data_IF_288886920835
#
_entry.id   IF_288886920835
#
_cell.length_a   1.000
_cell.length_b   1.000
_cell.length_c   1.000
_cell.angle_alpha   90.00
_cell.angle_beta   90.00
_cell.angle_gamma   90.00
#
_symmetry.space_group_name_H-M   'P 1'
#
loop_
_entity.id
_entity.type
_entity.pdbx_description
1 polymer ?
#
# COMPACT_ATOMS: atom_id res chain seq x y z
N UNK A 1 28.57 4.13 4.75
CA UNK A 1 27.83 3.07 5.19
C UNK A 1 26.76 4.06 5.64
N UNK A 2 25.51 4.05 5.17
CA UNK A 2 24.28 4.69 4.69
C UNK A 2 23.55 3.44 5.76
N UNK A 3 22.87 3.84 7.01
CA UNK A 3 21.88 3.15 7.56
C UNK A 3 20.84 2.59 7.23
N UNK A 4 20.44 1.37 6.63
CA UNK A 4 19.07 0.87 6.28
C UNK A 4 18.34 1.10 7.78
N UNK A 5 17.37 2.18 7.38
CA UNK A 5 16.60 2.68 8.42
C UNK A 5 15.41 2.69 7.35
N UNK A 6 14.85 1.64 7.03
CA UNK A 6 13.06 1.14 6.64
C UNK A 6 12.93 0.10 8.08
N UNK A 7 12.54 0.81 8.74
CA UNK A 7 11.83 0.15 9.59
C UNK A 7 10.50 -0.56 9.16
N UNK A 8 10.70 -2.13 9.28
CA UNK A 8 9.46 -2.78 9.96
C UNK A 8 8.10 -2.13 10.26
N UNK A 9 7.18 -2.17 8.72
CA UNK A 9 5.71 -2.13 8.90
C UNK A 9 5.92 -3.63 8.88
N UNK A 10 6.18 -4.77 9.98
CA UNK A 10 5.11 -5.72 10.31
C UNK A 10 3.38 -5.81 10.74
N UNK A 11 2.97 -5.17 9.34
CA UNK A 11 1.47 -5.55 9.63
C UNK A 11 1.00 -7.25 10.01
N UNK A 12 1.57 -7.96 10.93
CA UNK A 12 1.40 -9.27 10.94
C UNK A 12 -0.18 -8.89 11.50
N UNK A 13 -1.37 -8.96 10.25
CA UNK A 13 -2.78 -9.28 10.39
C UNK A 13 -3.34 -10.75 10.19
N UNK A 14 -2.80 -11.73 10.66
CA UNK A 14 -3.58 -12.87 10.66
C UNK A 14 -4.15 -13.17 9.39
N UNK A 15 -3.55 -14.12 8.57
CA UNK A 15 -4.34 -14.99 7.96
C UNK A 15 -4.76 -16.04 8.44
N UNK A 16 -5.88 -15.48 9.14
CA UNK A 16 -7.21 -16.12 10.02
C UNK A 16 -8.29 -16.32 9.56
N UNK A 17 -8.21 -15.89 8.34
CA UNK A 17 -10.31 -15.70 7.65
C UNK A 17 -10.07 -17.21 7.34
N UNK A 18 -10.97 -17.58 7.95
CA UNK A 18 -11.79 -19.16 8.18
C UNK A 18 -12.66 -18.53 6.96
N UNK A 19 -13.11 -19.61 5.82
CA UNK A 19 -14.11 -19.89 5.13
C UNK A 19 -14.87 -19.25 5.40
N UNK A 20 -15.77 -18.45 5.16
CA UNK A 20 -17.15 -17.99 5.20
C UNK A 20 -18.18 -18.86 5.13
N UNK A 21 -18.74 -19.58 5.96
CA UNK A 21 -19.97 -20.39 6.45
C UNK A 21 -20.73 -19.03 6.20
N UNK A 22 -21.56 -19.06 5.26
CA UNK A 22 -22.90 -18.19 5.27
C UNK A 22 -23.72 -18.97 6.23
N UNK A 23 -23.26 -18.23 7.58
CA UNK A 23 -23.95 -18.28 8.32
C UNK A 23 -25.30 -17.66 7.86
N UNK A 24 -26.10 -18.43 7.99
CA UNK A 24 -28.08 -17.78 7.86
C UNK A 24 -27.85 -17.32 9.51
N UNK A 25 -28.56 -16.09 9.01
CA UNK A 25 -28.40 -15.45 10.09
C UNK A 25 -29.92 -16.07 11.17
N UNK A 26 -29.90 -17.13 11.64
CA UNK A 26 -30.35 -17.90 13.06
C UNK A 26 -30.85 -16.93 13.81
N UNK A 27 -31.22 -16.15 14.21
CA UNK A 27 -31.67 -15.80 15.18
C UNK A 27 -31.62 -16.43 16.76
N UNK A 28 -30.74 -15.60 17.96
CA UNK A 28 -30.52 -16.65 18.84
C UNK A 28 -31.52 -16.54 19.48
N UNK A 29 -31.54 -17.66 20.55
CA UNK A 29 -32.85 -18.17 21.31
C UNK A 29 -33.76 -16.93 21.68
N UNK A 30 -32.92 -16.26 22.60
CA UNK A 30 -33.46 -14.62 23.16
C UNK A 30 -33.87 -13.94 22.49
N UNK A 31 -34.38 -14.27 20.84
CA UNK A 31 -34.71 -12.95 19.92
C UNK A 31 -35.85 -14.07 18.85
N UNK A 32 -35.53 -15.05 18.88
CA UNK A 32 -36.56 -16.27 18.37
C UNK A 32 -38.22 -15.84 19.14
N UNK A 33 -38.77 -15.79 17.86
CA UNK A 33 -40.26 -15.39 18.54
C UNK A 33 -40.75 -14.41 19.38
N UNK A 34 -39.35 -13.34 19.29
CA UNK A 34 -40.02 -12.01 19.70
C UNK A 34 -40.25 -10.52 18.59
N UNK A 35 -40.49 -9.76 19.04
CA UNK A 35 -41.42 -8.52 18.16
C UNK A 35 -39.64 -7.92 17.56
N UNK A 36 -38.67 -8.72 18.06
CA UNK A 36 -37.55 -7.87 17.61
C UNK A 36 -37.19 -8.62 16.73
N UNK A 37 -37.37 -10.20 16.20
CA UNK A 37 -36.61 -10.94 15.36
C UNK A 37 -36.44 -10.09 13.63
N UNK A 38 -37.57 -9.70 13.56
CA UNK A 38 -37.34 -9.15 12.07
C UNK A 38 -35.95 -7.67 11.89
N UNK A 39 -35.96 -7.07 12.87
CA UNK A 39 -34.94 -5.70 13.44
C UNK A 39 -33.66 -6.47 13.28
N UNK A 40 -33.44 -7.76 14.19
CA UNK A 40 -32.41 -8.57 14.26
C UNK A 40 -31.62 -9.42 12.64
N UNK A 41 -32.54 -9.49 12.51
CA UNK A 41 -32.35 -10.49 10.85
C UNK A 41 -31.87 -8.95 9.66
N UNK A 42 -32.69 -8.06 9.83
CA UNK A 42 -31.81 -6.81 8.69
C UNK A 42 -30.39 -6.66 9.24
N UNK A 43 -30.22 -6.25 10.90
CA UNK A 43 -28.85 -6.06 11.12
C UNK A 43 -27.99 -6.60 10.91
N UNK A 44 -28.38 -8.41 10.82
CA UNK A 44 -27.61 -9.38 10.47
C UNK A 44 -26.80 -9.80 9.03
N UNK A 45 -28.22 -9.02 8.25
CA UNK A 45 -27.80 -9.01 6.72
C UNK A 45 -27.06 -8.04 6.46
N UNK A 46 -27.02 -6.33 7.29
CA UNK A 46 -26.34 -5.49 7.04
C UNK A 46 -24.57 -5.77 7.68
N UNK A 47 -24.65 -6.14 8.50
CA UNK A 47 -23.86 -6.81 8.67
C UNK A 47 -22.33 -7.87 7.97
N UNK A 48 -23.37 -8.67 7.36
CA UNK A 48 -23.12 -9.52 6.20
C UNK A 48 -22.32 -8.97 5.02
N UNK A 49 -23.00 -7.51 4.91
CA UNK A 49 -22.42 -6.83 3.68
C UNK A 49 -21.81 -6.06 4.31
N UNK A 50 -21.43 -5.47 4.92
CA UNK A 50 -19.90 -5.10 5.42
C UNK A 50 -19.10 -5.47 5.82
N UNK A 51 -19.16 -6.65 6.43
CA UNK A 51 -18.05 -7.98 6.14
C UNK A 51 -17.53 -8.42 4.96
N UNK A 52 -18.43 -8.22 3.39
CA UNK A 52 -17.85 -8.35 2.49
C UNK A 52 -17.06 -7.09 1.61
N UNK A 53 -17.78 -5.92 2.31
CA UNK A 53 -17.01 -4.70 1.94
C UNK A 53 -15.41 -4.46 2.45
N UNK A 54 -15.80 -4.56 3.95
CA UNK A 54 -14.45 -4.92 4.73
C UNK A 54 -13.55 -5.55 3.92
N UNK A 55 -13.79 -7.15 3.80
CA UNK A 55 -13.12 -7.55 2.95
C UNK A 55 -12.79 -7.42 1.45
N UNK A 56 -13.31 -7.06 0.58
CA UNK A 56 -12.89 -5.87 -0.54
C UNK A 56 -11.65 -5.03 -0.24
N UNK A 57 -12.33 -4.05 0.50
CA UNK A 57 -11.49 -3.31 0.73
C UNK A 57 -10.51 -3.19 1.39
N UNK A 58 -9.89 -4.75 2.18
CA UNK A 58 -8.87 -5.35 2.59
C UNK A 58 -7.88 -5.60 1.32
N UNK A 59 -8.69 -6.20 0.11
CA UNK A 59 -7.57 -6.83 -1.11
C UNK A 59 -7.66 -5.67 -1.70
N UNK A 60 -7.80 -5.02 -1.37
CA UNK A 60 -7.89 -3.62 -2.76
C UNK A 60 -6.57 -2.65 -1.99
N UNK A 61 -6.39 -2.39 -1.29
CA UNK A 61 -5.44 -2.02 0.15
C UNK A 61 -4.29 -2.71 0.31
N UNK A 62 -4.48 -4.37 0.12
CA UNK A 62 -3.18 -5.05 -0.13
C UNK A 62 -2.79 -5.06 -1.43
N UNK A 63 -3.09 -4.83 -2.33
CA UNK A 63 -3.31 -4.35 -3.99
C UNK A 63 -2.50 -3.15 -3.80
N UNK A 64 -2.47 -2.13 -3.35
CA UNK A 64 -1.80 -0.69 -3.68
C UNK A 64 -1.15 -0.83 -2.99
N UNK A 65 -0.32 -1.40 -1.29
CA UNK A 65 0.31 -1.93 -0.85
C UNK A 65 2.03 -2.14 -1.72
N UNK A 66 1.21 -3.83 -2.07
CA UNK A 66 2.44 -4.33 -3.02
C UNK A 66 2.66 -3.28 -4.24
N UNK A 67 1.59 -2.44 -5.18
CA UNK A 67 2.29 -1.41 -5.92
C UNK A 67 3.05 -0.66 -5.38
N UNK A 68 2.72 -0.08 -4.24
CA UNK A 68 4.05 0.75 -3.47
C UNK A 68 5.33 0.66 -3.08
N UNK A 69 5.14 -0.97 -2.50
CA UNK A 69 6.61 -1.56 -2.73
C UNK A 69 7.38 -2.25 -3.46
N UNK A 70 6.85 -2.22 -5.15
CA UNK A 70 7.29 -2.28 -6.12
C UNK A 70 7.73 -0.93 -6.20
N UNK A 71 7.28 -0.07 -6.41
CA UNK A 71 7.92 1.10 -7.16
C UNK A 71 8.54 2.41 -5.88
N UNK A 72 9.03 1.73 -4.79
CA UNK A 72 9.55 2.03 -3.76
C UNK A 72 11.08 1.24 -4.56
N UNK A 73 10.89 -0.41 -4.36
CA UNK A 73 12.31 -1.03 -5.23
C UNK A 73 12.83 -0.36 -6.81
N UNK A 74 11.82 -0.14 -7.73
CA UNK A 74 12.43 1.05 -8.75
C UNK A 74 12.90 2.33 -8.57
N UNK A 75 12.14 2.77 -7.67
CA UNK A 75 12.89 4.10 -7.36
C UNK A 75 14.13 4.22 -6.32
N UNK A 76 14.73 3.21 -5.71
CA UNK A 76 16.50 2.82 -4.99
C UNK A 76 17.27 2.09 -6.03
N UNK A 77 16.41 1.74 -7.13
CA UNK A 77 17.74 0.99 -8.19
C UNK A 77 17.94 2.16 -9.04
N UNK A 78 17.14 3.17 -9.11
CA UNK A 78 17.14 4.56 -9.72
C UNK A 78 17.92 5.58 -9.36
N UNK A 79 17.91 5.55 -8.19
CA UNK A 79 18.62 6.37 -7.10
C UNK A 79 19.81 6.08 -7.30
N UNK A 80 19.94 5.04 -7.31
CA UNK A 80 21.67 3.93 -7.16
C UNK A 80 22.32 4.34 -8.27
N UNK A 81 22.11 3.69 -9.24
CA UNK A 81 22.39 4.01 -10.71
C UNK A 81 22.47 4.95 -11.29
N UNK A 82 21.62 6.34 -11.01
CA UNK A 82 22.07 8.09 -10.80
C UNK A 82 23.26 8.24 -9.65
N UNK A 83 23.57 7.67 -8.64
CA UNK A 83 24.53 7.86 -8.10
C UNK A 83 25.80 7.25 -9.00
N UNK A 84 25.66 5.91 -9.06
CA UNK A 84 26.95 5.55 -10.05
C UNK A 84 27.73 6.53 -11.06
N UNK A 85 26.23 6.73 -12.02
CA UNK A 85 26.42 7.54 -13.17
C UNK A 85 27.14 8.85 -13.27
N UNK A 86 26.39 9.31 -12.29
CA UNK A 86 27.28 10.86 -11.90
C UNK A 86 28.67 10.48 -10.84
N UNK A 87 29.00 9.25 -10.48
CA UNK A 87 30.47 9.40 -9.72
C UNK A 87 31.24 8.76 -10.97
N UNK A 88 30.85 8.37 -12.53
CA UNK A 88 31.72 8.23 -13.13
C UNK A 88 31.72 9.17 -14.05
N UNK A 89 31.04 10.19 -14.46
CA UNK A 89 30.74 11.64 -14.83
C UNK A 89 31.90 12.04 -14.25
N UNK A 90 32.03 12.38 -12.67
CA UNK A 90 32.80 13.22 -11.55
C UNK A 90 34.37 12.86 -12.08
N UNK A 91 34.82 11.58 -12.45
CA UNK A 91 35.70 10.69 -12.01
C UNK A 91 36.55 11.24 -13.70
N UNK A 92 35.45 11.32 -14.80
CA UNK A 92 35.87 11.62 -16.32
C UNK A 92 36.20 13.12 -16.46
N UNK A 93 35.44 13.68 -15.46
CA UNK A 93 35.87 15.46 -15.46
C UNK A 93 36.95 15.91 -14.54
N UNK A 94 37.09 14.88 -13.73
CA UNK A 94 38.72 15.06 -12.63
C UNK A 94 39.78 14.42 -13.55
N UNK A 95 39.63 13.89 -14.57
CA UNK A 95 40.95 12.97 -15.19
C UNK A 95 41.16 14.34 -16.59
N UNK A 96 41.98 14.92 -16.41
CA UNK A 96 42.17 15.52 -18.06
C UNK A 96 42.05 15.08 -19.49
N UNK A 97 41.81 15.54 -20.40
CA UNK A 97 41.76 15.33 -22.04
C UNK A 97 43.76 14.73 -22.15
N UNK A 98 43.91 13.27 -22.93
CA UNK A 98 44.86 12.96 -23.76
C UNK A 98 45.73 14.24 -24.19
N UNK A 99 46.68 14.78 -23.82
CA UNK A 99 47.08 15.81 -24.75
C UNK A 99 48.19 15.14 -25.47
N UNK A 100 48.11 15.99 -26.77
CA UNK A 100 49.13 15.29 -27.70
C UNK A 100 48.87 14.35 -29.10
N UNK A 101 47.43 13.85 -28.86
CA UNK A 101 47.00 12.83 -29.56
C UNK A 101 45.34 13.40 -29.58
N UNK A 102 45.11 13.77 -30.87
CA UNK A 102 43.81 14.17 -31.27
C UNK A 102 42.59 13.13 -31.44
N UNK A 103 42.91 11.91 -31.65
CA UNK A 103 41.80 10.99 -31.27
C UNK A 103 41.79 10.35 -30.10
N UNK A 104 42.39 10.63 -29.07
CA UNK A 104 42.35 10.19 -28.12
C UNK A 104 41.59 11.34 -27.27
N UNK A 105 41.72 12.75 -27.42
CA UNK A 105 40.89 13.89 -26.46
C UNK A 105 39.80 13.25 -27.05
N UNK A 106 39.48 13.14 -28.43
CA UNK A 106 37.86 13.58 -29.44
C UNK A 106 37.22 11.69 -28.61
N UNK A 107 38.27 10.65 -28.23
CA UNK A 107 37.59 9.86 -27.48
C UNK A 107 37.22 9.93 -26.45
N UNK A 108 37.89 10.74 -26.10
CA UNK A 108 37.79 10.95 -24.19
C UNK A 108 36.46 12.30 -24.11
N UNK A 109 36.23 13.19 -25.18
CA UNK A 109 34.92 13.88 -25.15
C UNK A 109 34.07 13.03 -25.66
N UNK A 110 33.61 11.82 -26.28
CA UNK A 110 32.42 11.52 -26.55
C UNK A 110 32.57 10.80 -25.28
N UNK A 111 33.47 10.45 -24.48
CA UNK A 111 33.10 9.23 -23.55
C UNK A 111 32.51 10.26 -22.37
N UNK A 112 33.23 11.40 -22.15
CA UNK A 112 32.66 12.58 -21.44
C UNK A 112 31.12 12.93 -21.22
N UNK A 113 30.85 12.77 -22.68
CA UNK A 113 29.31 13.30 -23.58
C UNK A 113 28.18 11.87 -22.99
N UNK A 114 28.83 10.76 -23.19
CA UNK A 114 28.04 9.15 -23.14
C UNK A 114 27.66 9.37 -21.51
N UNK A 115 28.87 9.58 -20.69
CA UNK A 115 28.73 9.71 -19.39
C UNK A 115 27.85 10.97 -18.83
N UNK A 116 27.75 11.97 -19.08
CA UNK A 116 26.51 13.42 -18.94
C UNK A 116 25.08 12.71 -19.06
N UNK A 117 25.29 12.27 -20.80
CA UNK A 117 23.48 12.04 -20.92
C UNK A 117 23.17 10.17 -20.22
N UNK A 118 23.92 9.52 -19.90
CA UNK A 118 23.47 8.56 -18.87
C UNK A 118 22.79 8.87 -17.59
N UNK A 119 24.00 10.01 -16.81
CA UNK A 119 23.49 10.57 -15.64
C UNK A 119 21.78 11.16 -15.59
N UNK A 120 22.41 12.35 -16.84
CA UNK A 120 20.57 12.62 -17.08
C UNK A 120 19.16 11.73 -17.03
N UNK A 121 19.86 10.82 -17.94
CA UNK A 121 18.47 9.42 -18.01
C UNK A 121 18.04 8.66 -16.69
N UNK A 122 19.24 8.65 -16.14
CA UNK A 122 19.10 8.33 -14.91
C UNK A 122 18.42 9.14 -13.74
N UNK A 123 19.00 10.55 -13.91
CA UNK A 123 18.42 11.54 -13.24
C UNK A 123 16.59 11.84 -13.22
N UNK A 124 16.50 11.77 -14.47
CA UNK A 124 14.64 11.68 -14.67
C UNK A 124 14.25 10.50 -14.78
N UNK A 125 14.53 9.59 -15.01
CA UNK A 125 14.29 8.72 -14.50
C UNK A 125 13.77 7.93 -12.62
N UNK A 126 14.93 8.85 -12.36
CA UNK A 126 14.66 8.83 -10.48
C UNK A 126 12.96 9.92 -10.34
N UNK A 127 13.59 11.40 -11.13
CA UNK A 127 12.29 12.08 -10.84
C UNK A 127 10.93 11.57 -11.08
N UNK A 128 10.91 10.35 -12.02
CA UNK A 128 9.61 10.24 -12.44
C UNK A 128 9.23 9.26 -11.83
N UNK A 129 10.51 8.30 -11.25
CA UNK A 129 10.10 7.95 -10.09
C UNK A 129 9.44 8.01 -8.66
N UNK A 130 10.21 8.98 -8.52
CA UNK A 130 9.49 10.14 -7.50
C UNK A 130 7.96 10.67 -7.38
N UNK A 131 7.84 10.53 -9.17
CA UNK A 131 6.04 11.20 -8.95
C UNK A 131 5.49 9.61 -8.88
N UNK A 132 5.61 8.86 -9.04
CA UNK A 132 5.28 7.69 -9.44
C UNK A 132 5.06 7.22 -7.91
N UNK A 133 6.34 7.33 -7.05
CA UNK A 133 5.86 7.14 -5.61
C UNK A 133 4.83 8.10 -4.85
N UNK A 134 5.15 8.90 -5.08
CA UNK A 134 3.70 10.04 -4.65
C UNK A 134 2.41 9.55 -4.98
N UNK A 135 1.92 9.28 -5.74
CA UNK A 135 1.12 9.03 -6.59
C UNK A 135 0.67 7.53 -5.91
N UNK A 136 1.41 6.95 -5.78
CA UNK A 136 0.99 5.65 -5.25
C UNK A 136 1.08 5.71 -3.16
N UNK A 137 1.68 6.59 -2.86
CA UNK A 137 1.11 7.11 -1.40
C UNK A 137 0.01 7.48 -1.31
N UNK A 138 -0.67 8.97 -2.19
CA UNK A 138 -1.76 8.54 -2.12
C UNK A 138 -3.06 7.62 -2.29
N UNK A 139 -2.52 6.87 -3.39
CA UNK A 139 -3.89 5.71 -3.52
C UNK A 139 -3.84 5.15 -2.12
N UNK A 140 -2.29 3.84 -1.74
CA UNK A 140 -2.50 3.57 -0.27
C UNK A 140 -3.51 4.87 0.53
N UNK A 141 -3.04 5.33 1.33
CA UNK A 141 -3.47 6.36 1.75
C UNK A 141 -5.41 6.42 1.47
N UNK A 142 -5.64 6.26 0.84
CA UNK A 142 -7.03 6.88 0.49
C UNK A 142 -7.99 5.20 0.88
N UNK A 143 -7.01 4.10 0.45
CA UNK A 143 -7.25 2.64 0.65
C UNK A 143 -7.54 2.68 1.95
N UNK A 144 -6.19 2.96 2.44
CA UNK A 144 -6.45 2.63 4.01
C UNK A 144 -7.28 3.11 4.87
N UNK A 145 -7.70 4.86 3.94
CA UNK A 145 -8.53 5.60 5.05
C UNK A 145 -10.34 4.75 4.76
N UNK A 146 -10.19 4.37 3.38
CA UNK A 146 -11.64 3.95 3.24
C UNK A 146 -11.55 2.27 3.81
N UNK A 147 -10.82 1.48 4.24
CA UNK A 147 -10.93 0.52 4.90
C UNK A 147 -10.89 0.56 5.78
N UNK A 148 -10.54 1.97 7.16
CA UNK A 148 -10.79 1.88 8.47
C UNK A 148 -12.02 2.59 8.78
N UNK A 149 -13.14 3.80 7.43
CA UNK A 149 -13.93 4.22 8.11
C UNK A 149 -14.97 2.45 7.68
N UNK A 150 -14.90 1.70 6.61
CA UNK A 150 -15.58 0.36 6.65
C UNK A 150 -15.45 -0.60 7.66
N UNK A 151 -14.70 -0.44 8.05
CA UNK A 151 -14.29 -1.33 9.48
C UNK A 151 -15.06 -0.49 10.93
N UNK A 152 -15.12 1.05 11.01
CA UNK A 152 -16.16 1.29 11.95
C UNK A 152 -17.31 1.36 11.48
N UNK A 153 -17.83 1.39 10.28
CA UNK A 153 -18.71 1.30 10.31
C UNK A 153 -19.45 -0.47 10.09
N UNK A 154 -18.87 -1.51 10.11
CA UNK A 154 -18.94 -3.02 10.88
C UNK A 154 -18.90 -2.88 12.15
N UNK A 155 -18.48 -2.23 12.44
CA UNK A 155 -18.12 -2.23 14.32
C UNK A 155 -19.32 -1.53 14.92
N UNK A 156 -19.78 -0.78 14.41
CA UNK A 156 -21.29 0.28 14.29
C UNK A 156 -22.56 -1.00 14.51
N UNK A 157 -22.54 -1.27 13.47
CA UNK A 157 -23.39 -2.75 13.22
C UNK A 157 -23.49 -3.56 14.16
N UNK A 158 -22.56 -4.20 14.05
CA UNK A 158 -22.28 -5.64 15.12
C UNK A 158 -22.90 -4.95 16.55
N UNK A 159 -22.06 -3.97 17.02
CA UNK A 159 -22.45 -2.92 18.35
C UNK A 159 -24.12 -2.94 18.58
N UNK A 160 -24.77 -2.07 17.39
CA UNK A 160 -26.15 -1.87 16.84
C UNK A 160 -26.97 -3.68 17.55
N UNK A 161 -26.75 -4.99 16.70
CA UNK A 161 -26.67 -6.21 16.92
C UNK A 161 -26.90 -6.52 18.16
N UNK A 162 -25.65 -6.38 18.45
CA UNK A 162 -25.55 -7.28 20.14
C UNK A 162 -26.24 -6.23 21.13
N UNK A 163 -26.28 -5.13 21.40
CA UNK A 163 -27.18 -4.36 21.93
C UNK A 163 -28.40 -4.76 22.02
N UNK A 164 -29.51 -4.68 20.76
CA UNK A 164 -30.42 -5.26 20.78
C UNK A 164 -30.86 -6.66 21.17
N UNK A 165 -29.82 -7.92 20.80
CA UNK A 165 -29.71 -9.06 21.95
C UNK A 165 -29.94 -8.63 23.00
N UNK A 166 -28.83 -8.06 23.98
CA UNK A 166 -29.17 -7.55 25.14
C UNK A 166 -30.10 -7.32 25.70
N UNK A 167 -30.90 -6.25 25.17
CA UNK A 167 -32.09 -5.51 25.27
C UNK A 167 -33.14 -7.12 25.76
N UNK A 168 -33.38 -7.90 24.35
CA UNK A 168 -33.93 -8.95 24.60
C UNK A 168 -34.05 -9.96 25.27
N UNK A 169 -32.55 -10.23 26.01
CA UNK A 169 -32.19 -10.82 27.24
C UNK A 169 -33.01 -10.16 28.52
N UNK A 170 -33.19 -8.83 28.80
CA UNK A 170 -33.07 -8.33 29.50
C UNK A 170 -34.95 -8.48 29.93
N UNK A 171 -35.90 -7.77 28.58
CA UNK A 171 -37.02 -7.94 28.77
C UNK A 171 -37.42 -9.37 28.89
N UNK A 172 -36.69 -11.01 29.17
CA UNK A 172 -37.26 -11.88 28.92
C UNK A 172 -37.08 -12.12 30.68
N UNK A 173 -36.04 -11.69 31.63
CA UNK A 173 -36.23 -11.65 32.97
C UNK A 173 -37.27 -10.94 33.47
#
# INVERSE_FOLDING_TARGET
MIKLTVFTMASALSLACGAPALAQAIPPASIAGSPAEGEWVKLSEKEAELRRDVNRLHTDHARDMSKLAEIAATKDRALSRSADARQSYERLLASPPPTGHAEMADRWAKKLAESADDWALHERKHEDGAKKWRKAEERESKSASALRKAQDRLDKAVRERTALEQRALMARR
#
